data_IF_258447494899
#
_entry.id   IF_258447494899
#
_cell.length_a   1.000
_cell.length_b   1.000
_cell.length_c   1.000
_cell.angle_alpha   90.00
_cell.angle_beta   90.00
_cell.angle_gamma   90.00
#
_symmetry.space_group_name_H-M   'P 1'
#
loop_
_entity.id
_entity.type
_entity.pdbx_description
1 polymer ?
#
# COMPACT_ATOMS: atom_id res chain seq x y z
N UNK A 1 3.49 23.94 -3.36
CA UNK A 1 4.42 22.92 -4.83
C UNK A 1 4.36 21.49 -4.26
N UNK A 2 4.92 21.56 -2.99
CA UNK A 2 5.15 20.12 -1.95
C UNK A 2 4.01 19.10 -2.02
N UNK A 3 3.42 19.87 -1.25
CA UNK A 3 2.05 19.31 -0.55
C UNK A 3 1.12 18.93 -1.88
N UNK A 4 1.13 18.94 -3.14
CA UNK A 4 0.28 18.56 -4.17
C UNK A 4 1.21 17.64 -4.44
N UNK A 5 2.58 17.70 -4.54
CA UNK A 5 3.01 16.49 -5.31
C UNK A 5 3.18 15.15 -4.52
N UNK A 6 3.52 15.69 -3.66
CA UNK A 6 3.25 14.64 -1.85
C UNK A 6 2.00 13.85 -2.06
N UNK A 7 1.14 14.42 -2.34
CA UNK A 7 -0.21 13.69 -1.63
C UNK A 7 -0.69 12.93 -3.48
N UNK A 8 -0.26 13.86 -4.76
CA UNK A 8 -1.39 13.10 -6.28
C UNK A 8 0.05 12.31 -6.54
N UNK A 9 1.45 12.76 -6.79
CA UNK A 9 2.60 12.23 -7.53
C UNK A 9 3.41 11.41 -6.77
N UNK A 10 4.01 11.50 -5.49
CA UNK A 10 4.96 10.96 -4.49
C UNK A 10 4.06 9.47 -4.45
N UNK A 11 4.69 8.49 -4.72
CA UNK A 11 4.65 7.09 -4.19
C UNK A 11 5.03 6.59 -2.75
N UNK A 12 4.67 6.60 -1.77
CA UNK A 12 5.07 6.29 -0.89
C UNK A 12 5.80 4.25 -0.77
N UNK A 13 6.38 3.95 -0.01
CA UNK A 13 7.17 3.10 -0.17
C UNK A 13 6.43 2.50 1.31
N UNK A 14 5.98 2.82 2.28
CA UNK A 14 5.39 2.47 3.65
C UNK A 14 3.94 2.04 2.74
N UNK A 15 3.54 2.30 2.25
CA UNK A 15 1.62 2.33 1.32
C UNK A 15 2.14 1.36 0.34
N UNK A 16 3.06 0.35 0.43
CA UNK A 16 3.25 -0.10 -0.92
C UNK A 16 3.14 0.63 -2.49
N UNK A 17 4.21 1.44 -2.46
CA UNK A 17 3.79 2.87 -3.94
C UNK A 17 2.95 3.04 -4.20
N UNK A 18 1.70 3.62 -3.23
CA UNK A 18 0.52 4.14 -3.44
C UNK A 18 1.08 5.93 -3.08
N UNK A 19 -0.23 7.28 -3.70
CA UNK A 19 0.06 8.03 -3.56
C UNK A 19 -1.20 8.24 -2.20
N UNK A 20 -0.94 9.03 -1.01
CA UNK A 20 -2.16 9.31 -0.23
C UNK A 20 -3.16 9.59 -0.95
N UNK A 21 -3.39 10.48 -1.69
CA UNK A 21 -4.98 10.61 -2.27
C UNK A 21 -5.33 8.59 -3.05
N UNK A 22 -4.23 8.03 -3.46
CA UNK A 22 -4.88 6.81 -3.98
C UNK A 22 -5.33 6.11 -2.44
N UNK A 23 -4.47 6.06 -1.56
CA UNK A 23 -4.93 5.44 -0.32
C UNK A 23 -6.32 6.41 0.34
N UNK A 24 -6.36 7.37 0.60
CA UNK A 24 -7.60 8.02 1.04
C UNK A 24 -8.87 7.93 0.03
N UNK A 25 -8.89 7.68 -1.13
CA UNK A 25 -10.08 7.55 -1.94
C UNK A 25 -10.35 6.09 -2.22
N UNK A 26 -9.80 5.19 -1.46
CA UNK A 26 -10.29 3.87 -1.81
C UNK A 26 -9.66 3.22 -3.48
N UNK A 27 -8.88 3.79 -3.86
CA UNK A 27 -8.22 3.33 -5.67
C UNK A 27 -7.53 2.24 -5.37
N UNK A 28 -6.51 2.25 -3.88
CA UNK A 28 -5.62 1.31 -3.41
C UNK A 28 -6.02 -0.03 -4.26
N UNK A 29 -7.67 -0.70 -4.09
CA UNK A 29 -8.20 -1.63 -4.06
C UNK A 29 -7.47 -2.08 -5.43
N UNK A 30 -8.46 -1.39 -6.52
CA UNK A 30 -7.92 -1.96 -7.58
C UNK A 30 -6.88 -2.20 -8.58
N UNK A 31 -6.01 -1.10 -7.60
CA UNK A 31 -4.40 -0.57 -7.92
C UNK A 31 -3.43 -2.10 -7.71
N UNK A 32 -3.95 -2.46 -6.35
CA UNK A 32 -2.96 -3.58 -6.15
C UNK A 32 -4.17 -5.69 -7.10
N UNK A 33 -4.84 -4.93 -7.28
CA UNK A 33 -5.90 -6.07 -7.86
C UNK A 33 -5.03 -6.31 -9.02
N UNK A 34 -4.88 -5.11 -10.07
CA UNK A 34 -4.13 -5.19 -11.05
C UNK A 34 -2.54 -5.70 -10.71
N UNK A 35 -1.81 -5.17 -9.84
CA UNK A 35 -0.35 -5.53 -9.52
C UNK A 35 -0.44 -7.08 -9.54
N UNK A 36 -1.18 -7.98 -8.93
CA UNK A 36 -1.03 -8.71 -8.33
C UNK A 36 -1.01 -9.80 -9.71
N UNK A 37 -2.43 -9.34 -10.62
CA UNK A 37 -2.56 -10.05 -11.69
C UNK A 37 -1.51 -10.13 -12.68
N UNK A 38 -0.62 -8.44 -12.80
CA UNK A 38 0.47 -8.05 -13.55
C UNK A 38 1.23 -9.32 -12.82
N UNK A 39 2.09 -9.73 -11.96
CA UNK A 39 2.93 -10.14 -11.36
C UNK A 39 2.46 -11.60 -11.68
N UNK A 40 1.29 -12.57 -11.29
CA UNK A 40 1.23 -13.68 -11.65
C UNK A 40 1.24 -13.79 -13.14
N UNK A 41 0.75 -13.23 -13.81
CA UNK A 41 0.97 -13.25 -15.53
C UNK A 41 2.55 -13.28 -15.67
N UNK A 42 3.29 -12.42 -15.49
CA UNK A 42 4.51 -12.55 -15.16
C UNK A 42 4.88 -13.55 -14.90
N UNK A 43 5.19 -14.16 -13.88
CA UNK A 43 5.55 -15.60 -13.14
C UNK A 43 4.86 -16.40 -13.81
N UNK A 44 3.83 -16.95 -14.31
CA UNK A 44 3.38 -18.03 -15.04
C UNK A 44 3.90 -17.68 -16.65
N UNK A 45 4.33 -16.88 -17.49
CA UNK A 45 5.01 -16.53 -18.73
C UNK A 45 6.79 -17.11 -18.67
N UNK A 46 7.10 -16.22 -17.50
CA UNK A 46 8.38 -16.85 -17.88
C UNK A 46 9.08 -17.71 -15.69
N UNK A 47 8.43 -18.59 -15.82
CA UNK A 47 8.88 -19.16 -14.27
C UNK A 47 10.03 -19.48 -14.00
N UNK A 48 11.08 -19.60 -14.87
CA UNK A 48 12.43 -19.74 -14.50
C UNK A 48 12.96 -18.59 -14.33
N UNK A 49 12.22 -17.36 -14.39
CA UNK A 49 13.28 -15.93 -13.64
C UNK A 49 12.98 -15.59 -12.40
N UNK A 50 11.84 -16.40 -11.72
CA UNK A 50 11.63 -16.07 -10.61
C UNK A 50 11.89 -17.33 -9.20
N UNK A 51 12.40 -17.07 -8.33
CA UNK A 51 13.23 -17.80 -7.28
C UNK A 51 12.56 -17.78 -6.22
N UNK A 52 10.80 -17.43 -6.02
CA UNK A 52 9.59 -17.91 -5.74
C UNK A 52 8.80 -17.11 -5.80
N UNK A 53 7.54 -16.77 -4.64
CA UNK A 53 6.92 -16.57 -4.80
C UNK A 53 6.42 -14.69 -5.57
N UNK A 54 5.61 -14.66 -5.93
CA UNK A 54 5.11 -13.15 -6.71
C UNK A 54 5.39 -11.87 -5.20
N UNK A 55 5.55 -10.74 -5.48
CA UNK A 55 5.76 -9.75 -4.14
C UNK A 55 4.04 -9.48 -3.80
N UNK A 56 4.36 -9.64 -2.50
CA UNK A 56 3.38 -9.23 -1.68
C UNK A 56 2.91 -8.09 -1.34
N UNK A 57 1.68 -7.51 -2.15
CA UNK A 57 1.04 -6.86 -2.40
C UNK A 57 -0.29 -6.14 -1.55
N UNK A 58 -0.49 -6.93 -0.30
CA UNK A 58 -1.07 -6.74 0.68
C UNK A 58 -1.10 -5.68 1.35
N UNK A 59 -1.85 -4.94 1.80
CA UNK A 59 -1.84 -3.27 2.16
C UNK A 59 -1.84 -3.29 3.62
N UNK A 60 -0.76 -2.72 4.23
CA UNK A 60 -1.21 -2.45 5.80
C UNK A 60 -2.73 -1.84 6.42
N UNK A 61 -3.34 -2.21 7.27
CA UNK A 61 -4.56 -2.02 7.84
C UNK A 61 -4.42 -0.58 8.10
N UNK A 62 -3.36 -0.50 8.75
CA UNK A 62 -3.40 1.41 9.41
C UNK A 62 -1.92 1.65 8.51
N UNK A 63 -1.59 3.03 9.14
CA UNK A 63 -0.20 3.75 8.46
C UNK A 63 -0.58 4.73 9.40
N UNK A 64 1.06 5.36 10.02
CA UNK A 64 0.88 6.91 10.81
C UNK A 64 1.41 7.67 9.70
N UNK A 65 1.42 9.12 10.06
CA UNK A 65 2.47 9.76 9.13
C UNK A 65 3.20 9.83 9.61
N UNK A 66 3.52 10.81 11.09
CA UNK A 66 4.69 10.19 12.08
C UNK A 66 5.01 9.41 12.28
N UNK A 67 5.84 9.01 13.26
CA UNK A 67 6.27 7.92 13.94
C UNK A 67 5.09 8.42 15.41
N UNK A 68 4.69 7.29 15.46
CA UNK A 68 3.71 7.49 16.57
C UNK A 68 3.74 5.69 17.55
N UNK A 69 3.67 6.37 19.25
CA UNK A 69 3.91 4.82 20.15
C UNK A 69 3.06 3.75 19.41
N UNK A 70 3.10 2.51 19.90
CA UNK A 70 2.14 1.77 19.77
C UNK A 70 1.16 1.32 20.62
N UNK A 71 0.60 2.20 21.90
CA UNK A 71 -0.40 2.24 22.39
C UNK A 71 -1.08 3.51 22.44
N UNK A 72 -0.42 4.63 21.72
CA UNK A 72 -1.17 5.65 20.85
C UNK A 72 -1.88 4.96 19.52
N UNK A 73 -1.40 4.60 18.81
CA UNK A 73 -2.20 4.01 17.48
C UNK A 73 -3.18 2.94 18.27
N UNK A 74 -2.82 1.91 19.09
CA UNK A 74 -4.21 1.05 19.26
C UNK A 74 -5.19 1.69 20.44
N UNK A 75 -5.06 3.24 20.52
CA UNK A 75 -6.07 3.93 21.65
C UNK A 75 -7.10 4.45 20.34
N UNK A 76 -6.09 5.29 19.19
CA UNK A 76 -7.01 5.81 18.04
C UNK A 76 -7.73 4.52 17.45
N UNK A 77 -7.36 3.49 17.07
CA UNK A 77 -7.61 2.06 16.37
C UNK A 77 -9.59 1.88 17.29
N UNK A 78 -9.31 1.54 18.48
CA UNK A 78 -10.25 1.36 19.76
C UNK A 78 -11.41 2.44 19.33
N UNK A 79 -10.82 4.08 19.41
CA UNK A 79 -12.19 4.93 19.75
C UNK A 79 -13.07 4.98 17.96
N UNK A 80 -12.36 4.35 16.71
CA UNK A 80 -12.59 4.35 15.42
C UNK A 80 -13.68 3.22 15.47
N UNK A 81 -13.46 2.09 15.76
CA UNK A 81 -14.55 0.74 16.06
C UNK A 81 -15.99 0.89 17.11
N UNK A 82 -15.76 1.88 17.55
CA UNK A 82 -16.90 2.67 18.79
C UNK A 82 -18.22 3.77 17.91
#
# INVERSE_FOLDING_TARGET
EFVRWYNHQHLHSGIKFLSPYQRHYGLDIEIMKKRNETYLKAKAKHPERWSGDIRDWTLPEYVTLNPMDTAEVDNYLNQQSS
#
